data_IF_638339354914
#
_entry.id   IF_638339354914
#
_cell.length_a   1.000
_cell.length_b   1.000
_cell.length_c   1.000
_cell.angle_alpha   90.00
_cell.angle_beta   90.00
_cell.angle_gamma   90.00
#
_symmetry.space_group_name_H-M   'P 1'
#
loop_
_entity.id
_entity.type
_entity.pdbx_description
1 polymer ?
#
# COMPACT_ATOMS: atom_id res chain seq x y z
N UNK A 1 -26.16 -12.52 6.61
CA UNK A 1 -25.67 -13.05 5.36
C UNK A 1 -25.87 -12.35 4.16
N UNK A 2 -25.57 -11.36 4.75
CA UNK A 2 -25.41 -9.93 3.24
C UNK A 2 -23.99 -9.15 3.35
N UNK A 3 -23.12 -9.67 4.05
CA UNK A 3 -21.50 -8.99 3.40
C UNK A 3 -21.02 -9.71 2.24
N UNK A 4 -21.03 -10.94 2.41
CA UNK A 4 -20.28 -12.01 1.50
C UNK A 4 -20.99 -11.76 -0.03
N UNK A 5 -21.80 -11.53 -0.41
CA UNK A 5 -22.50 -11.16 -1.31
C UNK A 5 -21.97 -9.63 -2.24
N UNK A 6 -21.80 -8.68 -1.09
CA UNK A 6 -21.19 -7.11 -2.04
C UNK A 6 -19.84 -7.51 -1.65
N UNK A 7 -19.18 -8.17 -0.75
CA UNK A 7 -17.29 -8.34 -1.03
C UNK A 7 -17.41 -9.27 -2.48
N UNK A 8 -18.00 -9.82 -2.96
CA UNK A 8 -17.74 -10.27 -4.21
C UNK A 8 -18.15 -9.42 -5.50
N UNK A 9 -19.05 -9.00 -5.40
CA UNK A 9 -19.15 -7.78 -6.60
C UNK A 9 -18.00 -6.82 -6.35
N UNK A 10 -17.53 -6.34 -5.93
CA UNK A 10 -16.37 -5.25 -5.63
C UNK A 10 -15.53 -6.12 -5.86
N UNK A 11 -14.99 -7.19 -5.41
CA UNK A 11 -13.97 -7.87 -6.15
C UNK A 11 -13.79 -8.59 -7.70
N UNK A 12 -15.17 -8.40 -8.23
CA UNK A 12 -15.68 -9.44 -9.47
C UNK A 12 -15.21 -8.06 -10.60
N UNK A 13 -15.55 -6.58 -9.83
CA UNK A 13 -15.58 -5.42 -10.78
C UNK A 13 -14.24 -5.07 -10.70
N UNK A 14 -13.52 -4.99 -9.25
CA UNK A 14 -11.79 -4.47 -9.38
C UNK A 14 -11.48 -5.50 -9.94
N UNK A 15 -11.20 -6.97 -10.00
CA UNK A 15 -10.40 -7.62 -10.80
C UNK A 15 -10.53 -7.49 -12.24
N UNK A 16 -11.85 -7.29 -13.11
CA UNK A 16 -11.75 -6.41 -14.31
C UNK A 16 -10.82 -5.56 -14.67
N UNK A 17 -10.26 -4.23 -13.91
CA UNK A 17 -9.70 -3.09 -14.34
C UNK A 17 -8.17 -3.32 -13.47
N UNK A 18 -7.76 -4.03 -12.14
CA UNK A 18 -7.00 -4.25 -11.40
C UNK A 18 -5.61 -4.17 -12.27
N UNK A 19 -5.45 -4.72 -13.59
CA UNK A 19 -4.64 -5.39 -14.18
C UNK A 19 -3.34 -4.17 -15.31
N UNK A 20 -4.96 -3.54 -15.52
CA UNK A 20 -4.24 -2.05 -16.53
C UNK A 20 -3.45 -0.78 -15.49
N UNK A 21 -3.63 -0.71 -14.28
CA UNK A 21 -3.83 -0.10 -12.61
C UNK A 21 -2.08 -0.06 -12.81
N UNK A 22 -1.81 1.31 -13.07
CA UNK A 22 -0.27 1.21 -12.72
C UNK A 22 0.42 1.01 -11.06
N UNK A 23 -0.78 1.55 -10.48
CA UNK A 23 0.13 2.31 -8.73
C UNK A 23 -1.73 2.12 -8.00
N UNK A 24 -1.42 2.47 -6.56
CA UNK A 24 -2.26 2.47 -5.40
C UNK A 24 -2.52 3.43 -4.68
N UNK A 25 -3.93 4.55 -4.59
CA UNK A 25 -3.44 5.29 -3.56
C UNK A 25 -3.69 4.55 -1.77
N UNK A 26 -2.23 4.99 -0.97
CA UNK A 26 -2.43 4.28 0.31
C UNK A 26 -3.69 4.26 1.10
N UNK A 27 -4.37 5.23 1.02
CA UNK A 27 -5.36 5.61 2.08
C UNK A 27 -6.10 5.02 1.62
N UNK A 28 -6.70 3.56 0.37
CA UNK A 28 -7.58 2.91 0.09
C UNK A 28 -6.77 1.81 0.23
N UNK A 29 -6.01 1.10 0.26
CA UNK A 29 -5.19 -0.06 0.69
C UNK A 29 -5.90 -0.27 2.30
N UNK A 30 -6.25 -1.45 2.06
CA UNK A 30 -6.39 -2.70 3.82
C UNK A 30 -5.30 -3.16 3.77
N UNK A 31 -4.17 -3.27 2.85
CA UNK A 31 -3.09 -4.14 3.02
C UNK A 31 -1.90 -3.45 3.32
N UNK A 32 -0.73 -3.87 4.27
CA UNK A 32 0.47 -3.33 4.36
C UNK A 32 1.30 -3.94 4.06
N UNK A 33 1.57 -4.63 2.71
CA UNK A 33 2.13 -5.77 2.71
C UNK A 33 3.71 -4.59 1.47
N UNK A 34 4.79 -5.64 1.33
CA UNK A 34 5.61 -5.09 0.44
C UNK A 34 5.02 -5.09 -0.84
N UNK A 35 4.04 -5.60 -1.50
CA UNK A 35 3.72 -5.52 -3.19
C UNK A 35 2.79 -4.38 -2.89
N UNK A 36 1.79 -4.36 -1.86
CA UNK A 36 0.96 -2.79 -1.87
C UNK A 36 2.04 -1.44 -1.88
N UNK A 37 3.19 -1.58 -0.91
CA UNK A 37 4.03 -0.25 -0.69
C UNK A 37 4.38 0.36 -2.02
N UNK A 38 5.24 -1.18 -3.04
CA UNK A 38 5.68 -0.58 -4.29
C UNK A 38 4.57 0.02 -5.02
N UNK A 39 3.13 -0.55 -4.74
CA UNK A 39 2.19 0.51 -5.87
C UNK A 39 2.28 1.28 -5.01
N UNK A 40 2.18 2.02 -4.41
CA UNK A 40 2.14 3.25 -3.50
C UNK A 40 3.24 4.13 -3.85
N UNK A 41 4.04 3.82 -3.68
CA UNK A 41 5.65 4.67 -3.86
C UNK A 41 6.49 4.07 -4.73
N UNK A 42 6.90 4.56 -6.13
CA UNK A 42 7.50 3.96 -7.45
C UNK A 42 9.13 4.47 -6.94
N UNK A 43 10.18 3.50 -7.04
CA UNK A 43 11.38 3.07 -6.74
C UNK A 43 12.11 4.32 -6.15
N UNK A 44 11.88 5.14 -7.35
CA UNK A 44 13.25 6.79 -6.46
C UNK A 44 12.23 7.27 -5.42
N UNK A 45 10.70 7.49 -4.96
CA UNK A 45 10.39 7.86 -4.13
C UNK A 45 10.18 7.31 -3.02
N UNK A 46 10.32 5.78 -2.85
CA UNK A 46 10.80 4.80 -1.89
C UNK A 46 11.81 4.67 -1.08
N UNK A 47 13.30 5.33 -2.04
CA UNK A 47 14.08 5.32 -1.43
C UNK A 47 14.80 6.73 -0.48
N UNK A 48 13.84 7.73 -1.43
CA UNK A 48 13.86 9.00 -0.94
C UNK A 48 13.25 8.89 0.63
N UNK A 49 12.31 8.16 0.49
CA UNK A 49 11.34 7.90 2.32
C UNK A 49 12.01 6.88 2.89
N UNK A 50 12.64 6.32 2.53
CA UNK A 50 13.63 5.70 3.76
C UNK A 50 14.98 6.17 4.15
N UNK A 51 15.42 7.38 2.98
CA UNK A 51 16.23 8.16 3.77
C UNK A 51 15.87 9.20 4.54
N UNK A 52 14.94 10.04 4.26
CA UNK A 52 14.27 10.51 5.62
C UNK A 52 13.49 9.51 6.50
N UNK A 53 13.51 8.60 6.94
CA UNK A 53 12.55 7.37 7.68
C UNK A 53 14.59 7.20 8.34
N UNK A 54 15.40 7.21 7.63
CA UNK A 54 16.68 7.19 8.68
C UNK A 54 17.40 8.42 9.41
N UNK A 55 16.71 9.28 8.60
CA UNK A 55 17.20 10.91 9.21
C UNK A 55 16.20 10.64 10.90
N UNK A 56 15.19 10.38 10.23
CA UNK A 56 13.97 11.29 11.65
C UNK A 56 13.28 10.05 12.65
N UNK A 57 12.87 9.12 11.85
CA UNK A 57 13.00 7.47 12.93
C UNK A 57 13.82 6.31 12.44
N UNK A 58 14.84 6.59 12.87
CA UNK A 58 16.16 5.35 12.85
C UNK A 58 15.52 4.01 13.55
N UNK A 59 14.85 3.98 15.03
CA UNK A 59 14.52 2.75 15.36
C UNK A 59 13.19 2.40 14.60
N UNK A 60 11.86 3.28 13.55
CA UNK A 60 11.34 2.50 12.92
C UNK A 60 10.14 2.51 14.32
N UNK A 61 9.97 3.23 15.34
CA UNK A 61 9.17 3.60 16.43
C UNK A 61 7.88 3.76 15.66
N UNK A 62 7.91 4.37 14.34
CA UNK A 62 6.23 4.98 13.61
C UNK A 62 6.04 3.46 12.50
N UNK A 63 5.36 2.43 13.10
CA UNK A 63 5.87 1.29 12.51
C UNK A 63 4.04 0.79 11.98
N UNK A 64 3.33 1.46 12.33
CA UNK A 64 2.07 1.88 12.13
C UNK A 64 1.13 1.63 11.13
N UNK A 65 1.84 1.79 10.29
CA UNK A 65 1.38 2.01 8.96
C UNK A 65 2.18 1.45 8.07
N UNK A 66 1.63 2.07 6.54
CA UNK A 66 2.32 1.18 4.84
C UNK A 66 3.75 1.62 5.22
N UNK A 67 4.56 0.62 5.86
CA UNK A 67 5.56 1.00 7.14
C UNK A 67 6.80 1.11 5.34
N UNK A 68 7.39 2.73 6.07
CA UNK A 68 8.81 2.38 5.04
C UNK A 68 9.57 1.84 5.70
N UNK A 69 10.49 0.78 5.80
CA UNK A 69 11.78 0.54 6.88
C UNK A 69 12.56 1.48 6.56
N UNK A 70 13.40 1.69 7.62
CA UNK A 70 14.81 2.90 7.49
C UNK A 70 15.50 1.87 6.46
#
# INVERSE_FOLDING_TARGET
MVGRRVDAVLEDGWAAVAGDLAGAYGNFSLHQDVATLARIYPPDTAARLRAAKRRYDPENVLAGNHNIVP
#
